data_IF_638490435289
#
_entry.id   IF_638490435289
#
_cell.length_a   1.000
_cell.length_b   1.000
_cell.length_c   1.000
_cell.angle_alpha   90.00
_cell.angle_beta   90.00
_cell.angle_gamma   90.00
#
_symmetry.space_group_name_H-M   'P 1'
#
loop_
_entity.id
_entity.type
_entity.pdbx_description
1 polymer ?
#
# COMPACT_ATOMS: atom_id res chain seq x y z
N UNK A 1 35.68 -35.35 -27.03
CA UNK A 1 35.20 -33.74 -27.48
C UNK A 1 34.83 -33.16 -26.00
N UNK A 2 35.35 -32.34 -25.55
CA UNK A 2 35.11 -31.68 -24.22
C UNK A 2 33.93 -30.58 -24.69
N UNK A 3 32.77 -30.93 -24.03
CA UNK A 3 31.93 -30.22 -24.29
C UNK A 3 31.80 -29.12 -23.15
N UNK A 4 32.25 -28.22 -23.22
CA UNK A 4 32.63 -27.45 -22.05
C UNK A 4 31.37 -26.43 -21.97
N UNK A 5 30.28 -26.88 -21.10
CA UNK A 5 28.92 -25.74 -20.93
C UNK A 5 29.38 -25.01 -20.32
N UNK A 6 29.20 -23.55 -20.79
CA UNK A 6 29.89 -22.58 -20.03
C UNK A 6 27.94 -22.10 -19.77
N UNK A 7 27.53 -22.86 -18.17
CA UNK A 7 26.77 -21.88 -17.49
C UNK A 7 26.92 -19.92 -17.80
N UNK A 8 25.84 -20.03 -18.63
CA UNK A 8 26.01 -17.97 -18.81
C UNK A 8 25.09 -17.93 -17.73
N UNK A 9 26.10 -17.37 -16.04
CA UNK A 9 24.79 -16.84 -15.03
C UNK A 9 24.50 -15.32 -15.85
N UNK A 10 23.23 -15.81 -16.08
CA UNK A 10 22.53 -14.65 -16.12
C UNK A 10 21.87 -13.70 -14.91
N UNK A 11 22.69 -12.58 -14.67
CA UNK A 11 22.15 -11.36 -13.14
C UNK A 11 20.62 -11.03 -13.90
N UNK A 12 19.90 -11.86 -12.69
CA UNK A 12 18.67 -11.47 -12.64
C UNK A 12 18.81 -10.27 -11.50
N UNK A 13 18.79 -9.13 -12.15
CA UNK A 13 18.56 -7.85 -12.12
C UNK A 13 16.81 -7.61 -11.28
N UNK A 14 17.38 -7.70 -9.27
CA UNK A 14 15.69 -7.74 -9.06
C UNK A 14 15.82 -6.26 -9.01
N UNK A 15 14.72 -6.23 -10.23
CA UNK A 15 13.73 -5.11 -10.43
C UNK A 15 13.49 -4.12 -8.80
N UNK A 16 14.23 -3.84 -7.90
CA UNK A 16 13.37 -2.54 -6.59
C UNK A 16 11.90 -1.86 -7.82
N UNK A 17 10.71 -2.64 -7.86
CA UNK A 17 9.44 -1.78 -8.30
C UNK A 17 9.53 -1.06 -7.10
N UNK A 18 9.58 0.50 -8.23
CA UNK A 18 9.52 1.53 -7.12
C UNK A 18 7.76 1.59 -6.42
N UNK A 19 7.70 2.13 -4.84
CA UNK A 19 6.65 2.39 -4.28
C UNK A 19 5.27 3.94 -4.94
N UNK A 20 4.71 3.52 -5.54
CA UNK A 20 4.03 2.42 -5.07
C UNK A 20 3.85 1.45 -6.34
N UNK A 21 3.77 0.02 -5.96
CA UNK A 21 3.66 -0.90 -7.28
C UNK A 21 2.10 -1.81 -7.26
N UNK A 22 1.43 -1.30 -6.21
CA UNK A 22 0.04 -1.80 -5.86
C UNK A 22 -0.64 -1.01 -4.93
N UNK A 23 -1.93 -1.07 -5.25
CA UNK A 23 -3.22 -0.24 -4.43
C UNK A 23 -2.77 0.17 -3.05
N UNK A 24 -2.79 1.23 -2.32
CA UNK A 24 -2.29 1.43 -1.29
C UNK A 24 -3.82 1.79 -0.32
N UNK A 25 -3.98 0.99 1.04
CA UNK A 25 -5.06 1.08 1.49
C UNK A 25 -4.91 2.58 3.01
N UNK A 26 -5.83 3.44 2.86
CA UNK A 26 -6.48 4.52 4.18
C UNK A 26 -7.18 3.81 4.72
N UNK A 27 -6.84 3.60 6.00
CA UNK A 27 -7.69 3.36 6.82
C UNK A 27 -7.68 4.68 7.69
N UNK A 28 -9.15 4.64 8.18
CA UNK A 28 -9.96 5.75 8.78
C UNK A 28 -10.80 5.01 10.08
N UNK A 29 -10.68 5.81 10.99
CA UNK A 29 -10.94 5.42 12.49
C UNK A 29 -12.35 5.68 13.03
N UNK A 30 -12.92 5.96 12.29
CA UNK A 30 -14.82 6.18 12.24
C UNK A 30 -15.35 5.71 10.65
N UNK A 31 -16.66 5.75 11.23
CA UNK A 31 -17.49 5.56 10.53
C UNK A 31 -17.95 6.09 9.04
N UNK A 32 -18.21 5.42 8.01
CA UNK A 32 -18.27 5.30 6.77
C UNK A 32 -19.47 6.94 6.90
N UNK A 33 -19.09 7.89 5.81
CA UNK A 33 -19.95 8.83 5.50
C UNK A 33 -19.93 9.67 6.53
N UNK A 34 -19.04 9.80 7.69
CA UNK A 34 -19.12 11.30 8.36
C UNK A 34 -17.72 11.90 7.80
N UNK A 35 -17.67 13.20 8.31
CA UNK A 35 -16.29 14.31 7.58
C UNK A 35 -15.22 13.72 7.67
N UNK A 36 -14.84 12.78 8.43
CA UNK A 36 -13.37 12.21 8.07
C UNK A 36 -13.29 11.51 6.93
N UNK A 37 -14.24 10.12 6.85
CA UNK A 37 -14.60 9.99 5.90
C UNK A 37 -14.28 10.55 4.29
N UNK A 38 -15.28 11.21 4.32
CA UNK A 38 -15.89 11.84 3.49
C UNK A 38 -13.86 12.96 2.71
N UNK A 39 -13.24 13.41 4.22
CA UNK A 39 -11.81 14.23 4.05
C UNK A 39 -10.93 13.27 3.07
N UNK A 40 -10.74 11.81 3.61
CA UNK A 40 -9.97 10.58 3.64
C UNK A 40 -10.64 10.49 1.95
N UNK A 41 -11.34 10.04 1.43
CA UNK A 41 -11.68 9.72 0.14
C UNK A 41 -11.37 11.05 -0.38
N UNK A 42 -11.31 12.17 -0.49
CA UNK A 42 -11.05 13.45 -0.92
C UNK A 42 -9.39 13.48 -1.43
N UNK A 43 -8.35 13.34 0.12
CA UNK A 43 -7.47 12.77 -0.10
C UNK A 43 -6.96 11.52 -0.66
N UNK A 44 -7.51 10.26 -0.79
CA UNK A 44 -7.48 8.99 -1.22
C UNK A 44 -7.22 9.35 -2.55
N UNK A 45 -8.47 10.20 -3.48
CA UNK A 45 -8.38 10.42 -4.36
C UNK A 45 -7.30 11.50 -5.38
N UNK A 46 -7.34 12.18 -4.68
CA UNK A 46 -5.26 13.06 -4.84
C UNK A 46 -3.91 12.40 -4.76
N UNK A 47 -4.18 11.82 -4.00
CA UNK A 47 -3.06 10.78 -3.42
C UNK A 47 -2.84 9.93 -5.10
N UNK A 48 -4.14 9.51 -5.44
CA UNK A 48 -4.10 8.06 -6.05
C UNK A 48 -3.80 9.11 -7.80
N UNK A 49 -4.16 10.32 -7.99
CA UNK A 49 -3.49 10.83 -9.22
C UNK A 49 -2.55 11.47 -9.14
N UNK A 50 -1.21 11.49 -7.99
CA UNK A 50 -0.14 11.84 -7.70
C UNK A 50 0.47 10.70 -7.58
N UNK A 51 0.03 9.75 -7.34
CA UNK A 51 1.21 8.30 -7.27
C UNK A 51 0.55 7.49 -8.82
N UNK A 52 -0.42 7.34 -9.16
CA UNK A 52 -0.86 6.41 -10.18
C UNK A 52 -1.14 5.10 -10.02
N UNK A 53 -1.14 5.09 -8.69
CA UNK A 53 -1.77 3.48 -8.09
C UNK A 53 -3.20 4.36 -6.85
N UNK A 54 -4.16 3.10 -7.12
CA UNK A 54 -5.61 3.19 -6.38
C UNK A 54 -5.45 3.48 -4.38
N UNK A 55 -5.64 4.01 -4.20
CA UNK A 55 -5.90 4.79 -2.58
C UNK A 55 -7.40 4.07 -2.21
N UNK A 56 -7.85 3.01 -1.21
CA UNK A 56 -8.85 2.75 -1.15
C UNK A 56 -8.58 2.54 0.52
N UNK A 57 -9.88 3.43 0.45
CA UNK A 57 -10.56 4.21 2.06
C UNK A 57 -10.92 2.94 2.88
N UNK A 58 -10.87 2.38 3.95
CA UNK A 58 -10.80 1.19 4.63
C UNK A 58 -11.48 2.17 6.09
N UNK A 59 -12.84 1.86 6.47
CA UNK A 59 -13.21 2.84 7.65
C UNK A 59 -13.19 1.21 8.75
N UNK A 60 -12.40 1.61 10.36
CA UNK A 60 -12.07 0.51 11.08
C UNK A 60 -13.02 1.26 12.11
N UNK A 61 -14.24 1.43 12.52
CA UNK A 61 -14.44 2.40 13.53
C UNK A 61 -14.49 1.45 14.83
N UNK A 62 -13.72 2.37 16.35
CA UNK A 62 -14.37 2.19 17.50
C UNK A 62 -13.15 2.14 18.63
N UNK A 63 -14.05 2.10 19.82
CA UNK A 63 -12.67 2.33 20.58
C UNK A 63 -11.85 3.72 20.86
N UNK A 64 -12.68 4.94 20.57
CA UNK A 64 -12.33 5.80 20.10
C UNK A 64 -10.79 6.13 19.26
N UNK A 65 -10.53 5.53 18.04
CA UNK A 65 -9.75 5.14 16.96
C UNK A 65 -8.81 4.17 16.90
N UNK A 66 -9.03 3.54 18.56
CA UNK A 66 -7.45 2.69 19.13
C UNK A 66 -7.53 1.55 18.16
N UNK A 67 -8.39 0.98 17.67
CA UNK A 67 -8.74 -0.63 16.95
C UNK A 67 -7.88 -0.30 15.34
N UNK A 68 -8.32 0.93 14.92
CA UNK A 68 -7.49 1.42 13.40
C UNK A 68 -6.19 1.60 13.68
N UNK A 69 -5.74 2.18 14.72
CA UNK A 69 -4.12 2.30 15.11
C UNK A 69 -3.54 1.16 15.76
N UNK A 70 -4.01 0.24 16.22
CA UNK A 70 -3.73 -1.21 16.65
C UNK A 70 -3.47 -1.98 15.46
N UNK A 71 -4.27 -1.72 14.51
CA UNK A 71 -4.23 -2.35 13.18
C UNK A 71 -3.57 -1.68 12.24
N UNK A 72 -3.22 -0.68 12.10
CA UNK A 72 -1.94 0.32 11.24
C UNK A 72 -0.53 -0.21 12.06
N UNK A 73 -0.45 -0.60 13.34
CA UNK A 73 0.83 -0.82 14.06
C UNK A 73 1.16 -2.06 14.15
N UNK A 74 0.65 -2.96 13.90
CA UNK A 74 0.78 -4.40 13.49
C UNK A 74 0.59 -4.72 11.56
N UNK A 75 0.56 -3.72 11.02
CA UNK A 75 0.62 -3.54 9.18
C UNK A 75 1.98 -3.98 9.25
N UNK A 76 2.31 -4.05 8.19
CA UNK A 76 3.87 -4.25 7.27
C UNK A 76 4.10 -2.96 7.25
N UNK A 77 5.61 -2.92 7.39
CA UNK A 77 6.00 -1.30 7.57
C UNK A 77 6.22 -0.75 6.01
N UNK A 78 5.25 -1.17 5.13
CA UNK A 78 5.73 -0.84 3.61
C UNK A 78 4.96 0.05 2.98
N UNK A 79 4.25 1.02 3.42
CA UNK A 79 3.61 2.02 2.92
C UNK A 79 2.10 1.44 2.05
N UNK A 80 1.81 0.12 2.63
CA UNK A 80 0.44 -0.02 2.00
C UNK A 80 -1.06 -0.61 2.37
#
# INVERSE_FOLDING_TARGET
>A
SLAAAMLLSIPFTANATGYPDKPITLVVPFGAGGITDLIARATGKALSEQLGQSVVVENRPGAGGNIAADFVRRARPDGY
#
